data_IF_573997067642
#
_entry.id   IF_573997067642
#
_cell.length_a   1.000
_cell.length_b   1.000
_cell.length_c   1.000
_cell.angle_alpha   90.00
_cell.angle_beta   90.00
_cell.angle_gamma   90.00
#
_symmetry.space_group_name_H-M   'P 1'
#
loop_
_entity.id
_entity.type
_entity.pdbx_description
1 polymer ?
#
# COMPACT_ATOMS: atom_id res chain seq x y z
N UNK A 1 1.25 -42.75 25.43
CA UNK A 1 1.03 -42.79 24.24
C UNK A 1 1.18 -41.58 23.53
N UNK A 2 0.57 -40.56 23.77
CA UNK A 2 1.57 -38.95 23.20
C UNK A 2 3.37 -38.71 22.61
N UNK A 3 3.79 -39.80 23.39
CA UNK A 3 5.11 -39.01 22.97
C UNK A 3 5.87 -39.94 21.62
N UNK A 4 4.56 -41.19 21.42
CA UNK A 4 4.56 -41.91 20.23
C UNK A 4 4.05 -41.21 18.68
N UNK A 5 3.18 -40.21 18.95
CA UNK A 5 2.51 -39.96 18.08
C UNK A 5 3.49 -38.43 17.51
N UNK A 6 4.03 -37.78 18.85
CA UNK A 6 4.61 -37.01 18.39
C UNK A 6 6.07 -37.21 17.61
N UNK A 7 6.74 -38.31 17.85
CA UNK A 7 7.73 -38.28 16.97
C UNK A 7 6.95 -38.59 15.51
N UNK A 8 5.89 -39.65 14.96
CA UNK A 8 5.37 -39.64 13.77
C UNK A 8 5.24 -38.28 12.75
N UNK A 9 4.38 -37.28 13.79
CA UNK A 9 3.93 -36.10 13.11
C UNK A 9 5.50 -35.55 12.72
N UNK A 10 6.23 -35.35 13.56
CA UNK A 10 7.80 -34.40 13.21
C UNK A 10 8.58 -35.26 12.26
N UNK A 11 8.36 -36.57 12.03
CA UNK A 11 9.23 -37.22 10.92
C UNK A 11 8.11 -36.90 9.93
N UNK A 12 6.55 -37.21 9.75
CA UNK A 12 6.01 -36.48 9.07
C UNK A 12 6.75 -35.24 8.08
N UNK A 13 6.66 -34.49 8.95
CA UNK A 13 6.94 -32.89 8.37
C UNK A 13 8.37 -32.53 7.98
N UNK A 14 9.34 -33.50 8.65
CA UNK A 14 10.66 -33.64 8.32
C UNK A 14 10.56 -34.27 6.72
N UNK A 15 10.10 -35.46 6.07
CA UNK A 15 9.78 -35.77 5.23
C UNK A 15 9.20 -34.53 4.02
N UNK A 16 8.12 -34.11 4.18
CA UNK A 16 7.26 -33.02 3.78
C UNK A 16 8.29 -32.20 3.38
N UNK A 17 9.08 -31.57 4.19
CA UNK A 17 9.53 -30.14 3.63
C UNK A 17 11.25 -30.73 2.64
N UNK A 18 11.63 -32.15 3.22
CA UNK A 18 12.75 -32.39 2.15
C UNK A 18 12.05 -32.74 0.78
N UNK A 19 10.98 -33.47 0.60
CA UNK A 19 10.24 -33.61 -0.76
C UNK A 19 9.88 -32.58 -1.56
N UNK A 20 9.30 -31.45 -0.45
CA UNK A 20 9.03 -30.11 -1.25
C UNK A 20 11.00 -29.37 -1.83
N UNK A 21 11.70 -29.60 -0.63
CA UNK A 21 12.92 -29.22 -0.98
C UNK A 21 13.21 -29.51 -2.17
N UNK A 22 13.32 -30.73 -2.35
CA UNK A 22 14.01 -31.68 -3.66
C UNK A 22 13.48 -31.64 -4.86
N UNK A 23 12.17 -31.24 -4.74
CA UNK A 23 10.97 -30.37 -5.58
C UNK A 23 11.40 -29.67 -6.31
N UNK A 24 11.29 -28.65 -5.43
CA UNK A 24 11.86 -27.10 -5.79
C UNK A 24 13.27 -27.26 -6.12
N UNK A 25 14.45 -28.10 -5.84
CA UNK A 25 15.97 -28.00 -6.20
C UNK A 25 15.87 -28.83 -7.78
N UNK A 26 14.77 -29.88 -8.01
CA UNK A 26 15.10 -30.67 -9.27
C UNK A 26 14.45 -29.98 -10.25
N UNK A 27 12.80 -29.22 -10.37
CA UNK A 27 12.27 -28.54 -10.45
C UNK A 27 12.84 -27.08 -11.55
N UNK A 28 14.19 -26.77 -11.17
CA UNK A 28 14.69 -25.50 -11.80
C UNK A 28 14.10 -24.22 -11.66
N UNK A 29 14.28 -22.95 -11.71
CA UNK A 29 13.65 -21.66 -11.51
C UNK A 29 11.97 -21.54 -12.21
N UNK A 30 11.62 -22.58 -13.16
CA UNK A 30 10.35 -22.83 -13.51
C UNK A 30 9.30 -23.31 -13.30
N UNK A 31 9.35 -23.78 -11.84
CA UNK A 31 8.33 -24.24 -10.94
C UNK A 31 7.36 -23.07 -10.26
N UNK A 32 7.57 -22.03 -10.68
CA UNK A 32 6.47 -20.94 -10.07
C UNK A 32 5.35 -20.39 -11.41
N UNK A 33 6.22 -20.45 -12.56
CA UNK A 33 5.03 -20.54 -13.69
C UNK A 33 4.17 -22.14 -14.15
N UNK A 34 4.41 -23.41 -13.49
CA UNK A 34 4.14 -24.09 -13.24
C UNK A 34 2.57 -24.04 -12.08
N UNK A 35 3.00 -23.39 -10.95
CA UNK A 35 1.53 -22.70 -10.38
C UNK A 35 0.67 -21.66 -10.41
N UNK A 36 1.73 -21.06 -11.46
CA UNK A 36 0.67 -19.98 -12.20
C UNK A 36 -1.05 -20.37 -13.24
N UNK A 37 0.18 -21.14 -14.12
CA UNK A 37 -1.10 -22.00 -14.58
C UNK A 37 -1.94 -22.28 -14.59
N UNK A 38 -1.94 -22.81 -13.12
CA UNK A 38 -3.15 -22.86 -12.57
C UNK A 38 -4.18 -21.93 -12.33
N UNK A 39 -3.84 -20.54 -12.32
CA UNK A 39 -4.61 -19.05 -11.52
C UNK A 39 -4.82 -18.52 -12.82
N UNK A 40 -4.37 -18.35 -14.52
CA UNK A 40 -4.78 -18.37 -15.54
C UNK A 40 -4.49 -17.08 -15.62
N UNK A 41 -3.20 -16.38 -15.20
CA UNK A 41 -2.58 -14.86 -15.19
C UNK A 41 -1.45 -15.35 -15.63
N UNK A 42 -0.21 -14.18 -16.75
CA UNK A 42 0.87 -14.18 -16.82
C UNK A 42 1.99 -14.22 -15.93
N UNK A 43 2.62 -14.87 -15.80
CA UNK A 43 3.86 -14.22 -14.54
C UNK A 43 4.26 -13.21 -15.62
N UNK A 44 5.24 -12.41 -14.68
CA UNK A 44 6.21 -11.67 -14.82
C UNK A 44 7.23 -12.17 -15.24
N UNK A 45 7.33 -12.54 -16.59
CA UNK A 45 8.48 -12.81 -17.29
C UNK A 45 9.56 -11.73 -17.75
N UNK A 46 10.73 -11.98 -16.82
CA UNK A 46 11.90 -11.34 -17.52
C UNK A 46 11.87 -10.84 -18.59
N UNK A 47 11.58 -9.71 -19.90
CA UNK A 47 12.55 -9.24 -20.34
C UNK A 47 14.18 -8.82 -20.55
N UNK A 48 15.00 -9.00 -22.15
CA UNK A 48 16.17 -8.92 -22.02
C UNK A 48 16.56 -7.48 -22.13
N UNK A 49 15.58 -6.91 -21.31
CA UNK A 49 15.77 -5.83 -21.40
C UNK A 49 16.39 -4.36 -20.12
N UNK A 50 17.69 -3.94 -20.54
CA UNK A 50 18.30 -2.94 -20.25
C UNK A 50 17.99 -1.81 -19.49
N UNK A 51 16.24 -1.41 -19.70
CA UNK A 51 15.83 -0.48 -19.55
C UNK A 51 15.88 0.18 -17.50
N UNK A 52 16.31 0.38 -16.99
CA UNK A 52 16.39 0.74 -15.94
C UNK A 52 15.07 1.78 -15.72
N UNK A 53 14.27 2.60 -16.21
CA UNK A 53 13.43 3.58 -16.04
C UNK A 53 12.54 3.63 -16.69
N UNK A 54 11.09 3.61 -16.85
CA UNK A 54 10.16 3.88 -17.82
C UNK A 54 9.51 5.43 -16.91
N UNK A 55 9.22 6.66 -18.43
CA UNK A 55 8.36 7.66 -18.30
C UNK A 55 7.00 7.73 -19.06
N UNK A 56 6.06 7.44 -17.76
CA UNK A 56 4.78 7.62 -18.55
C UNK A 56 3.73 8.65 -18.35
N UNK A 57 3.16 9.09 -19.21
CA UNK A 57 2.35 10.47 -19.23
C UNK A 57 0.86 9.72 -18.46
N UNK A 58 0.41 10.61 -17.61
CA UNK A 58 -1.18 10.10 -17.30
C UNK A 58 -2.15 11.57 -17.80
N UNK A 59 -3.27 10.85 -17.63
CA UNK A 59 -4.21 12.19 -17.55
C UNK A 59 -4.35 12.69 -16.02
N UNK A 60 -4.09 13.83 -16.13
CA UNK A 60 -4.87 14.80 -14.74
C UNK A 60 -6.23 14.37 -14.43
N UNK A 61 -6.54 13.52 -13.45
CA UNK A 61 -7.78 13.34 -12.61
C UNK A 61 -8.02 13.24 -11.38
N UNK A 62 -8.97 13.99 -10.80
CA UNK A 62 -9.07 14.35 -9.79
C UNK A 62 -8.91 13.15 -8.56
N UNK A 63 -8.73 11.89 -8.67
CA UNK A 63 -8.29 10.15 -8.62
C UNK A 63 -6.90 9.61 -8.86
N UNK A 64 -6.05 9.39 -8.24
CA UNK A 64 -4.98 8.03 -8.82
C UNK A 64 -5.57 7.02 -7.55
N UNK A 65 -5.14 5.35 -8.38
CA UNK A 65 -5.60 4.36 -7.55
C UNK A 65 -3.86 3.90 -7.87
N UNK A 66 -3.45 3.47 -6.77
CA UNK A 66 -2.06 2.60 -7.03
C UNK A 66 -2.00 1.51 -6.09
N UNK A 67 -1.82 0.35 -7.92
CA UNK A 67 -1.96 -1.07 -7.71
C UNK A 67 -0.74 -1.39 -8.14
N UNK A 68 0.40 -1.15 -7.69
CA UNK A 68 1.49 -1.85 -7.28
C UNK A 68 2.53 -2.68 -6.15
N UNK A 69 3.02 -3.69 -5.95
CA UNK A 69 3.19 -4.77 -5.45
C UNK A 69 4.23 -4.31 -4.95
N UNK A 70 4.46 -4.04 -3.39
CA UNK A 70 5.80 -3.70 -2.72
C UNK A 70 6.43 -1.78 -3.14
N UNK A 71 5.70 -1.19 -4.00
CA UNK A 71 5.99 -0.30 -4.40
C UNK A 71 6.68 1.00 -3.43
N UNK A 72 7.09 2.14 -3.66
CA UNK A 72 7.31 3.19 -3.19
C UNK A 72 6.84 4.24 -3.93
N UNK A 73 6.01 4.93 -4.06
CA UNK A 73 5.28 5.50 -4.58
C UNK A 73 5.51 6.94 -3.85
N UNK A 74 6.38 7.98 -4.89
CA UNK A 74 6.61 9.49 -4.02
C UNK A 74 5.59 10.42 -5.33
N UNK A 75 4.67 11.38 -4.52
CA UNK A 75 4.02 12.08 -5.33
C UNK A 75 4.60 13.64 -4.91
N UNK A 76 4.40 14.51 -5.52
CA UNK A 76 4.82 16.17 -5.25
C UNK A 76 3.63 16.77 -6.47
N UNK A 77 2.70 17.71 -6.03
CA UNK A 77 2.37 18.78 -7.08
C UNK A 77 3.34 19.10 -7.93
N UNK A 78 3.36 19.68 -9.23
CA UNK A 78 4.23 20.19 -10.08
C UNK A 78 3.55 20.52 -11.68
N UNK A 79 3.41 21.06 -12.42
CA UNK A 79 2.79 21.37 -13.72
C UNK A 79 3.27 20.19 -14.94
N UNK A 80 3.66 19.17 -14.83
CA UNK A 80 3.53 17.90 -15.44
C UNK A 80 3.22 16.33 -15.31
N UNK A 81 1.81 16.08 -15.71
CA UNK A 81 1.48 15.00 -14.97
C UNK A 81 1.92 13.72 -15.75
N UNK A 82 3.02 13.47 -14.87
CA UNK A 82 4.07 11.95 -15.61
C UNK A 82 4.46 11.22 -14.34
N UNK A 83 4.10 9.81 -15.01
CA UNK A 83 4.71 8.95 -13.44
C UNK A 83 6.33 8.42 -14.04
N UNK A 84 7.24 8.50 -13.17
CA UNK A 84 8.78 8.16 -13.42
C UNK A 84 9.11 6.75 -13.02
N UNK A 85 8.99 5.22 -13.67
CA UNK A 85 9.19 4.40 -12.43
C UNK A 85 10.49 3.77 -12.87
N UNK A 86 10.88 3.52 -12.33
CA UNK A 86 12.42 2.95 -11.90
C UNK A 86 12.36 1.21 -11.05
N UNK A 87 13.29 0.63 -11.04
CA UNK A 87 13.43 -0.70 -10.57
C UNK A 87 13.76 -1.82 -11.63
N UNK A 88 12.88 -3.08 -11.20
CA UNK A 88 13.40 -4.42 -11.83
C UNK A 88 12.86 -4.37 -13.57
N UNK A 89 13.45 -3.82 -14.45
CA UNK A 89 13.44 -4.03 -16.19
C UNK A 89 11.86 -5.03 -16.41
N UNK A 90 12.10 -6.31 -16.16
CA UNK A 90 10.78 -7.32 -16.17
C UNK A 90 9.73 -6.94 -15.78
N UNK A 91 9.36 -5.75 -14.66
CA UNK A 91 8.64 -5.23 -14.20
C UNK A 91 7.89 -4.14 -14.62
N UNK A 92 9.17 -3.33 -15.02
CA UNK A 92 8.78 -2.20 -15.98
C UNK A 92 7.96 -2.49 -17.61
N UNK A 93 8.18 -3.47 -17.84
CA UNK A 93 7.65 -3.20 -19.10
C UNK A 93 5.91 -3.74 -18.80
N UNK A 94 5.40 -4.21 -17.58
CA UNK A 94 4.44 -4.31 -17.14
C UNK A 94 3.47 -3.15 -16.42
N UNK A 95 4.37 -2.07 -16.48
CA UNK A 95 3.84 -1.12 -15.81
C UNK A 95 2.32 -0.68 -16.99
N UNK A 96 1.34 -0.42 -16.37
CA UNK A 96 0.20 0.37 -17.27
C UNK A 96 -0.34 1.42 -16.47
N UNK A 97 -0.72 2.65 -17.10
CA UNK A 97 -1.44 3.65 -16.88
C UNK A 97 -3.05 3.53 -17.21
N UNK A 98 -4.22 2.68 -16.97
CA UNK A 98 -5.38 2.46 -17.11
C UNK A 98 -6.22 3.81 -16.82
N UNK A 99 -6.04 4.39 -17.36
CA UNK A 99 -7.28 5.44 -16.57
C UNK A 99 -7.06 6.18 -15.49
N UNK A 100 -7.37 6.29 -14.35
CA UNK A 100 -6.82 6.27 -12.80
C UNK A 100 -6.16 5.57 -12.62
N UNK A 101 -6.02 3.95 -12.35
CA UNK A 101 -5.13 3.05 -12.05
C UNK A 101 -3.87 2.61 -13.27
N UNK A 102 -2.54 2.69 -11.82
CA UNK A 102 -1.24 2.59 -11.82
C UNK A 102 -1.59 1.03 -11.44
N UNK A 103 -1.14 0.29 -12.48
CA UNK A 103 -0.73 -1.32 -12.18
C UNK A 103 -0.21 -1.93 -12.87
N UNK A 104 0.31 -3.49 -12.56
CA UNK A 104 1.19 -4.77 -13.19
C UNK A 104 -0.09 -5.32 -14.25
N UNK A 105 0.23 -5.39 -15.55
CA UNK A 105 -0.03 -6.23 -16.35
C UNK A 105 0.14 -7.96 -16.29
N UNK A 106 0.61 -8.38 -14.68
CA UNK A 106 1.08 -8.89 -15.04
C UNK A 106 1.09 -9.31 -13.19
N UNK A 107 1.08 -10.67 -12.94
CA UNK A 107 1.03 -11.40 -11.13
C UNK A 107 2.35 -11.20 -10.92
N UNK A 108 2.98 -10.71 -9.97
CA UNK A 108 4.44 -10.73 -9.46
C UNK A 108 4.81 -11.84 -8.65
N UNK A 109 6.07 -12.61 -8.45
CA UNK A 109 6.18 -13.61 -7.76
C UNK A 109 6.25 -12.71 -6.88
N UNK A 110 6.49 -13.98 -5.24
CA UNK A 110 6.45 -13.32 -3.90
C UNK A 110 7.92 -12.86 -3.24
N UNK A 111 8.75 -12.69 -4.28
CA UNK A 111 10.02 -12.13 -4.37
C UNK A 111 10.30 -11.05 -5.44
N UNK A 112 9.82 -10.62 -5.86
CA UNK A 112 9.30 -9.44 -6.63
C UNK A 112 10.05 -8.47 -6.35
N UNK A 113 11.00 -7.58 -6.79
CA UNK A 113 11.95 -6.20 -6.36
C UNK A 113 10.50 -5.27 -6.20
N UNK A 114 10.94 -4.48 -5.62
CA UNK A 114 9.63 -2.98 -5.18
C UNK A 114 10.46 -2.17 -6.27
N UNK A 115 9.39 -1.55 -6.84
CA UNK A 115 9.36 -0.21 -7.68
C UNK A 115 9.38 1.27 -6.88
N UNK A 116 10.31 1.60 -7.95
CA UNK A 116 10.18 3.18 -7.01
C UNK A 116 9.47 3.77 -8.41
N UNK A 117 8.63 4.86 -8.07
CA UNK A 117 7.93 5.39 -8.88
C UNK A 117 8.01 6.63 -8.26
N UNK A 118 8.22 8.02 -9.13
CA UNK A 118 7.70 9.13 -9.21
C UNK A 118 6.67 10.17 -9.35
N UNK A 119 6.22 10.67 -8.98
CA UNK A 119 4.60 10.74 -9.76
C UNK A 119 4.78 12.32 -9.60
N UNK A 120 4.80 13.34 -10.65
CA UNK A 120 4.74 14.82 -10.33
C UNK A 120 2.70 15.15 -11.64
N UNK A 121 2.47 16.27 -10.74
CA UNK A 121 1.40 16.50 -11.83
C UNK A 121 0.22 17.75 -10.92
N UNK A 122 -0.57 18.21 -11.82
CA UNK A 122 -1.71 18.89 -11.01
C UNK A 122 -2.61 17.74 -9.30
N UNK A 123 -3.16 18.56 -8.77
CA UNK A 123 -3.58 18.51 -7.14
C UNK A 123 -4.40 17.31 -7.29
N UNK A 124 -4.02 16.02 -7.06
CA UNK A 124 -4.89 14.86 -6.88
C UNK A 124 -5.43 14.94 -5.39
N UNK A 125 -6.94 14.75 -5.92
CA UNK A 125 -7.50 14.90 -4.06
C UNK A 125 -8.02 13.46 -3.54
N UNK A 126 -8.17 12.29 -4.35
CA UNK A 126 -8.54 11.33 -4.08
C UNK A 126 -7.41 10.29 -4.11
N UNK A 127 -6.77 9.36 -3.31
CA UNK A 127 -5.77 8.36 -3.78
C UNK A 127 -6.40 7.06 -2.98
N UNK A 128 -5.89 6.13 -3.96
CA UNK A 128 -6.04 4.53 -3.37
C UNK A 128 -4.77 3.83 -3.38
N UNK A 129 -4.33 3.28 -2.09
CA UNK A 129 -3.59 2.44 -2.20
C UNK A 129 -3.64 1.08 -1.51
N UNK A 130 -3.45 0.41 -3.04
CA UNK A 130 -3.88 -1.13 -2.82
C UNK A 130 -2.45 -1.86 -2.52
N UNK A 131 -2.68 -3.07 -1.66
CA UNK A 131 -1.69 -3.84 -1.77
C UNK A 131 -0.73 -3.45 0.20
N UNK A 132 0.53 -3.64 -0.56
CA UNK A 132 1.56 -3.41 0.60
C UNK A 132 2.95 -2.33 0.49
N UNK A 133 2.45 -1.61 -0.68
CA UNK A 133 3.52 -0.65 -1.25
C UNK A 133 3.49 0.53 0.17
N UNK A 134 4.07 1.76 -0.43
CA UNK A 134 4.50 2.84 0.68
C UNK A 134 4.25 3.94 -0.43
N UNK A 135 3.26 4.95 0.13
CA UNK A 135 2.84 6.40 -0.36
C UNK A 135 3.20 7.19 0.22
N UNK A 136 3.96 7.91 -0.19
CA UNK A 136 4.94 9.84 0.27
C UNK A 136 4.09 10.84 -0.61
N UNK A 137 3.28 11.17 -0.22
CA UNK A 137 2.85 12.60 -0.61
C UNK A 137 3.23 13.80 0.07
N UNK A 138 3.99 15.11 -0.51
CA UNK A 138 4.82 15.87 -0.59
C UNK A 138 3.90 17.35 -0.85
N UNK A 139 4.28 17.90 -0.03
CA UNK A 139 4.23 19.51 -0.35
C UNK A 139 3.02 19.83 -0.79
N UNK A 140 1.52 18.72 -0.18
CA UNK A 140 0.23 18.99 -0.21
C UNK A 140 -0.14 20.30 -0.34
N UNK A 141 -0.94 21.26 -0.94
CA UNK A 141 -2.10 22.52 -0.58
C UNK A 141 -3.21 22.45 -1.68
N UNK A 142 -4.32 21.66 -0.87
CA UNK A 142 -5.71 21.54 -1.60
C UNK A 142 -6.65 21.47 -0.69
N UNK A 143 -7.64 21.78 -1.08
CA UNK A 143 -9.22 22.04 0.16
C UNK A 143 -9.84 20.77 0.21
N UNK A 144 -9.16 19.30 -0.24
CA UNK A 144 -9.61 18.24 0.01
C UNK A 144 -8.70 17.12 -0.01
N UNK A 145 -8.10 16.31 0.77
CA UNK A 145 -7.50 15.11 0.84
C UNK A 145 -8.12 13.67 0.95
N UNK A 146 -8.39 12.84 0.01
CA UNK A 146 -8.89 11.70 0.45
C UNK A 146 -7.60 10.62 0.54
N UNK A 147 -7.57 9.89 1.42
CA UNK A 147 -6.77 8.65 0.82
C UNK A 147 -7.48 7.35 1.64
N UNK A 148 -7.22 5.90 0.28
CA UNK A 148 -7.71 4.94 1.05
C UNK A 148 -6.94 4.07 0.91
N UNK A 149 -6.61 3.51 2.38
CA UNK A 149 -5.51 2.23 2.18
C UNK A 149 -6.03 0.81 2.32
N UNK A 150 -5.94 -0.22 1.14
CA UNK A 150 -6.54 -1.27 1.36
C UNK A 150 -5.60 -2.39 1.50
N UNK A 151 -5.32 -3.15 2.50
CA UNK A 151 -4.26 -3.93 2.93
C UNK A 151 -3.19 -3.26 4.13
N UNK A 152 -2.01 -4.04 3.64
CA UNK A 152 -0.78 -3.55 4.43
C UNK A 152 0.31 -2.55 4.33
N UNK A 153 -0.22 -1.39 3.12
CA UNK A 153 0.58 -0.19 3.01
C UNK A 153 0.83 0.80 4.48
N UNK A 154 2.15 1.21 3.40
CA UNK A 154 2.11 2.54 4.91
C UNK A 154 1.70 3.47 3.58
N UNK A 155 1.39 5.00 4.71
CA UNK A 155 1.29 6.10 3.95
C UNK A 155 2.00 7.36 4.92
N UNK A 156 2.35 8.29 3.95
CA UNK A 156 2.69 9.47 4.74
C UNK A 156 2.50 10.80 3.90
N UNK A 157 2.03 11.98 4.35
CA UNK A 157 1.51 12.74 4.23
C UNK A 157 2.31 14.57 4.18
N UNK A 158 2.29 15.22 3.80
CA UNK A 158 2.82 16.63 4.29
C UNK A 158 2.41 17.94 3.74
N UNK A 159 2.40 18.72 4.27
CA UNK A 159 1.83 20.18 3.80
C UNK A 159 0.49 20.62 4.60
N UNK A 160 -0.63 21.01 3.89
CA UNK A 160 -1.68 21.95 4.33
C UNK A 160 -3.36 21.60 3.81
N UNK A 161 -3.78 21.06 4.25
CA UNK A 161 -5.27 20.69 3.67
C UNK A 161 -6.23 20.74 4.83
N UNK A 162 -7.69 21.57 3.90
CA UNK A 162 -8.93 22.17 4.65
C UNK A 162 -9.06 21.14 5.41
N UNK A 163 -9.82 19.76 4.42
CA UNK A 163 -10.23 18.44 5.23
C UNK A 163 -9.35 17.27 4.44
N UNK A 164 -9.44 16.01 5.43
CA UNK A 164 -8.62 15.01 5.17
C UNK A 164 -9.13 14.08 5.43
N UNK A 165 -9.90 12.92 4.47
CA UNK A 165 -10.51 11.41 5.14
C UNK A 165 -9.27 10.73 4.73
N UNK A 166 -9.49 9.92 5.63
CA UNK A 166 -8.63 8.51 5.84
C UNK A 166 -9.47 7.59 6.06
N UNK A 167 -9.32 6.22 5.14
CA UNK A 167 -9.69 5.24 4.79
C UNK A 167 -8.51 4.12 5.25
N UNK A 168 -9.00 3.12 6.41
CA UNK A 168 -7.84 2.10 6.36
C UNK A 168 -8.87 0.96 6.43
N UNK A 169 -8.36 -0.17 5.52
CA UNK A 169 -8.94 -1.23 5.33
C UNK A 169 -8.07 -2.49 5.37
N UNK A 170 -7.62 -3.02 6.61
CA UNK A 170 -6.80 -3.58 6.69
C UNK A 170 -5.84 -4.05 7.96
N UNK A 171 -4.70 -3.81 7.87
CA UNK A 171 -3.36 -3.33 9.04
C UNK A 171 -2.19 -2.04 8.63
N UNK A 172 -2.47 -1.74 7.82
CA UNK A 172 -1.67 -0.05 6.91
C UNK A 172 -1.54 0.37 8.30
N UNK A 173 -0.49 1.70 7.71
CA UNK A 173 -0.67 2.66 8.54
C UNK A 173 -0.52 4.18 7.58
N UNK A 174 -0.83 5.21 8.31
CA UNK A 174 -0.89 6.37 8.37
C UNK A 174 -0.36 7.04 8.90
N UNK A 175 0.69 7.88 8.54
CA UNK A 175 1.76 8.98 9.34
C UNK A 175 1.60 10.37 8.38
N UNK A 176 0.50 10.81 8.57
CA UNK A 176 0.73 12.18 8.17
C UNK A 176 0.59 13.48 9.09
N UNK A 177 1.21 13.05 10.85
CA UNK A 177 1.33 14.45 11.54
C UNK A 177 2.00 15.62 10.39
N UNK A 178 2.85 15.13 9.99
CA UNK A 178 3.60 16.52 9.07
C UNK A 178 2.39 17.35 8.19
N UNK A 179 1.32 16.99 8.02
CA UNK A 179 0.05 17.35 6.80
C UNK A 179 -0.68 17.78 8.18
N UNK A 180 -1.42 19.35 8.03
CA UNK A 180 -1.86 20.05 9.07
C UNK A 180 -3.18 20.10 7.79
N UNK A 181 -4.51 20.04 8.66
CA UNK A 181 -5.81 20.11 8.37
C UNK A 181 -6.20 20.70 8.93
N UNK A 182 -7.38 21.31 8.84
CA UNK A 182 -8.53 22.00 9.15
C UNK A 182 -9.46 21.22 10.38
N UNK A 183 -9.88 20.09 9.31
CA UNK A 183 -10.53 19.00 9.41
C UNK A 183 -10.34 17.68 9.43
N UNK A 184 -10.39 16.87 9.92
CA UNK A 184 -9.89 15.15 9.82
C UNK A 184 -11.03 14.06 9.66
N UNK A 185 -11.29 13.47 9.38
CA UNK A 185 -12.15 12.09 9.44
C UNK A 185 -11.58 10.76 9.36
N UNK A 186 -11.48 10.24 10.04
CA UNK A 186 -10.83 8.79 10.52
C UNK A 186 -11.37 7.37 10.31
N UNK A 187 -11.38 6.29 9.05
CA UNK A 187 -12.24 5.59 9.55
C UNK A 187 -11.25 4.30 9.33
N UNK A 188 -11.19 3.72 10.50
CA UNK A 188 -9.91 2.36 10.33
C UNK A 188 -11.21 0.73 10.47
N UNK A 189 -11.17 0.01 9.61
CA UNK A 189 -11.75 -1.03 9.28
C UNK A 189 -10.90 -2.15 9.72
N UNK A 190 -10.39 -3.03 10.79
CA UNK A 190 -9.12 -4.16 11.11
C UNK A 190 -8.00 -3.08 11.89
N UNK A 191 -7.13 -3.71 11.84
CA UNK A 191 -5.98 -3.52 12.99
C UNK A 191 -4.75 -1.91 12.02
N UNK A 192 -5.16 -1.29 11.62
CA UNK A 192 -4.21 -0.17 11.00
C UNK A 192 -4.12 1.00 12.29
N UNK A 193 -2.83 1.69 12.04
CA UNK A 193 -2.71 3.18 12.83
C UNK A 193 -3.15 4.22 11.94
N UNK A 194 -3.35 4.90 12.80
CA UNK A 194 -3.46 6.45 11.86
C UNK A 194 -2.51 7.25 13.13
N UNK A 195 -1.87 8.41 12.61
CA UNK A 195 -1.35 9.73 13.00
C UNK A 195 -1.55 10.91 12.33
N UNK A 196 -2.49 11.76 13.06
CA UNK A 196 -2.86 12.80 12.12
C UNK A 196 -2.90 14.58 12.83
N UNK A 197 -2.40 15.42 12.43
CA UNK A 197 -2.78 16.65 12.79
C UNK A 197 -4.12 17.36 12.66
N UNK A 198 -4.75 17.79 13.40
CA UNK A 198 -5.82 18.35 13.37
C UNK A 198 -6.33 19.49 14.25
N UNK A 199 -6.47 21.09 13.65
CA UNK A 199 -6.54 22.41 13.83
C UNK A 199 -8.20 22.78 14.62
N UNK A 200 -8.72 22.22 14.30
CA UNK A 200 -10.59 22.37 14.32
C UNK A 200 -11.11 21.27 14.85
N UNK A 201 -11.71 19.94 13.86
CA UNK A 201 -12.70 19.28 13.83
C UNK A 201 -12.12 17.99 13.60
N UNK A 202 -12.23 16.75 14.59
CA UNK A 202 -11.91 15.02 14.03
C UNK A 202 -12.88 14.52 14.34
N UNK A 203 -13.58 13.61 13.32
CA UNK A 203 -14.24 12.67 13.37
C UNK A 203 -13.65 11.21 13.31
N UNK A 204 -13.42 10.44 14.18
CA UNK A 204 -12.65 9.06 14.52
C UNK A 204 -13.61 7.80 14.31
N UNK A 205 -13.73 6.68 13.24
CA UNK A 205 -14.42 5.93 13.59
C UNK A 205 -13.76 4.35 13.70
N UNK A 206 -13.47 3.31 14.58
CA UNK A 206 -12.59 2.10 14.78
C UNK A 206 -13.62 1.48 14.97
N UNK A 207 -13.53 0.22 13.82
CA UNK A 207 -13.88 -0.70 13.67
C UNK A 207 -12.83 -2.23 13.98
N UNK A 208 -12.49 -2.88 15.25
CA UNK A 208 -11.36 -3.82 14.88
C UNK A 208 -10.72 -3.08 16.07
N UNK A 209 -9.34 -3.23 16.20
CA UNK A 209 -8.21 -3.08 17.24
C UNK A 209 -6.93 -1.85 16.49
N UNK A 210 -7.00 -1.57 15.07
CA UNK A 210 -6.67 0.31 15.36
C UNK A 210 -6.55 1.41 15.92
N UNK A 211 -5.53 2.15 15.95
CA UNK A 211 -4.99 3.17 17.10
C UNK A 211 -4.77 4.49 15.96
N UNK A 212 -5.31 5.19 16.51
CA UNK A 212 -5.70 7.06 16.20
C UNK A 212 -5.07 7.93 16.90
N UNK A 213 -3.61 8.65 16.48
CA UNK A 213 -2.95 9.65 17.78
C UNK A 213 -3.13 11.18 16.75
N UNK A 214 -3.91 12.04 17.40
CA UNK A 214 -4.57 13.09 17.07
C UNK A 214 -3.32 14.07 17.85
N UNK A 215 -3.13 15.40 16.43
CA UNK A 215 -2.25 16.63 17.61
C UNK A 215 -3.35 17.40 16.80
N UNK A 216 -2.67 18.64 17.72
CA UNK A 216 -3.44 20.06 16.81
C UNK A 216 -4.63 20.57 18.08
N UNK A 217 -5.06 19.71 18.77
CA UNK A 217 -6.16 19.73 19.72
C UNK A 217 -7.26 20.00 19.18
N UNK A 218 -8.13 19.27 17.97
CA UNK A 218 -8.97 19.27 17.54
C UNK A 218 -10.25 18.65 18.61
N UNK A 219 -11.29 19.83 18.73
CA UNK A 219 -12.72 19.32 18.63
C UNK A 219 -13.13 17.90 18.21
N UNK A 220 -13.05 16.87 18.64
CA UNK A 220 -13.75 15.72 18.94
C UNK A 220 -14.95 15.70 18.39
N UNK A 221 -15.79 15.57 17.15
CA UNK A 221 -17.25 15.66 16.85
C UNK A 221 -17.43 14.46 17.56
N UNK A 222 -16.97 13.10 16.72
CA UNK A 222 -17.21 12.12 16.67
C UNK A 222 -16.09 10.71 17.28
N UNK A 223 -16.12 9.90 18.02
CA UNK A 223 -15.21 9.19 18.74
C UNK A 223 -15.98 7.72 18.86
N UNK A 224 -16.05 6.77 17.82
CA UNK A 224 -16.36 5.66 18.16
C UNK A 224 -15.83 4.44 17.88
N UNK A 225 -15.46 3.57 18.71
CA UNK A 225 -14.50 2.31 18.64
C UNK A 225 -15.20 1.30 18.80
N UNK A 226 -15.75 -0.07 17.79
CA UNK A 226 -16.27 -1.35 17.83
C UNK A 226 -15.34 -2.35 18.51
N UNK A 227 -14.52 -2.35 19.64
CA UNK A 227 -13.58 -3.38 19.37
C UNK A 227 -12.82 -2.98 20.42
N UNK A 228 -10.92 -3.40 20.04
CA UNK A 228 -10.17 -3.20 21.14
C UNK A 228 -9.30 -2.05 20.76
N UNK A 229 -9.53 -0.85 19.88
CA UNK A 229 -8.42 -0.17 19.12
C UNK A 229 -8.68 1.31 20.51
N UNK A 230 -7.44 2.37 19.99
CA UNK A 230 -7.32 3.75 20.81
C UNK A 230 -7.55 4.49 19.70
N UNK A 231 -8.15 5.95 20.80
CA UNK A 231 -7.70 6.97 20.19
C UNK A 231 -7.34 8.17 21.19
N UNK A 232 -6.12 8.66 20.66
CA UNK A 232 -5.48 9.26 21.90
C UNK A 232 -4.96 10.44 21.09
N UNK A 233 -5.28 11.81 21.67
CA UNK A 233 -4.79 13.03 22.13
C UNK A 233 -3.58 13.37 22.02
N UNK A 234 -2.61 13.87 21.23
CA UNK A 234 -1.54 13.61 21.54
C UNK A 234 -1.10 15.52 21.73
N UNK A 235 0.10 15.70 23.08
CA UNK A 235 0.09 17.50 23.02
C UNK A 235 0.61 17.84 21.87
#
# INVERSE_FOLDING_TARGET
MARKLAFFATTGLIGAAAFLALGVALSGPGWTDALHAWSGKASCVASASDRQQVTLPFTASDSLVINLPAASVHYQPGDKAQAVISGNPALLEHVRVEGDELSLDCEPGWFASPLDVKLSGPAITKWELLGNGDLTLSQIDQPRLQLSIEGSGNSSASGTADAVDLTISGSGSARMQDLTAKSVQVNIYGSGDARMTAQADADVSISGSGNVELFGNPVLRRSEIRGSGRIQQMP
#
